data_IF_063275104258
#
_entry.id   IF_063275104258
#
_cell.length_a   1.000
_cell.length_b   1.000
_cell.length_c   1.000
_cell.angle_alpha   90.00
_cell.angle_beta   90.00
_cell.angle_gamma   90.00
#
_symmetry.space_group_name_H-M   'P 1'
#
loop_
_entity.id
_entity.type
_entity.pdbx_description
1 polymer ?
#
# COMPACT_ATOMS: atom_id res chain seq x y z
N UNK A 1 1.87 22.08 -3.05
CA UNK A 1 1.01 21.62 -3.66
C UNK A 1 2.35 20.68 -4.05
N UNK A 2 3.01 19.37 -3.06
CA UNK A 2 3.77 18.51 -3.74
C UNK A 2 3.49 17.60 -4.98
N UNK A 3 4.19 18.09 -6.04
CA UNK A 3 4.22 17.52 -7.49
C UNK A 3 5.17 16.49 -7.48
N UNK A 4 4.29 15.41 -8.00
CA UNK A 4 4.79 14.07 -8.24
C UNK A 4 5.75 14.71 -9.20
N UNK A 5 7.20 14.83 -8.69
CA UNK A 5 8.01 15.21 -9.62
C UNK A 5 8.40 14.18 -10.75
N UNK A 6 8.32 14.28 -11.74
CA UNK A 6 8.92 13.59 -13.39
C UNK A 6 10.54 13.69 -12.65
N UNK A 7 10.86 12.23 -12.67
CA UNK A 7 12.18 11.83 -12.94
C UNK A 7 11.94 10.51 -13.91
N UNK A 8 12.29 10.37 -14.96
CA UNK A 8 12.46 9.49 -15.99
C UNK A 8 13.50 8.41 -15.49
N UNK A 9 12.51 7.29 -15.39
CA UNK A 9 13.10 6.03 -16.14
C UNK A 9 12.11 4.66 -16.66
N UNK A 10 11.76 4.09 -17.49
CA UNK A 10 10.99 2.84 -18.25
C UNK A 10 10.92 1.86 -17.14
N UNK A 11 9.68 2.40 -15.87
CA UNK A 11 9.69 1.55 -15.04
C UNK A 11 8.31 0.69 -15.39
N UNK A 12 8.83 -0.67 -16.27
CA UNK A 12 7.84 -1.83 -16.56
C UNK A 12 6.36 -2.02 -16.00
N UNK A 13 6.37 -1.41 -14.63
CA UNK A 13 5.36 -1.71 -13.43
C UNK A 13 3.86 -1.13 -14.19
N UNK A 14 2.52 -1.85 -14.17
CA UNK A 14 1.58 -1.36 -14.85
C UNK A 14 0.89 -0.42 -13.89
N UNK A 15 0.44 0.53 -14.40
CA UNK A 15 -0.64 1.65 -13.55
C UNK A 15 -1.59 1.07 -13.49
N UNK A 16 -2.25 1.41 -12.41
CA UNK A 16 -3.41 0.75 -12.10
C UNK A 16 -4.32 1.83 -11.50
N UNK A 17 -4.16 2.85 -11.50
CA UNK A 17 -4.89 4.40 -11.80
C UNK A 17 -6.25 4.32 -11.96
N UNK A 18 -6.56 3.42 -13.25
CA UNK A 18 -8.04 3.12 -13.97
C UNK A 18 -8.73 2.37 -12.98
N UNK A 19 -8.17 1.51 -13.04
CA UNK A 19 -8.99 0.26 -11.60
C UNK A 19 -9.11 0.70 -10.63
N UNK A 20 -8.77 1.39 -9.77
CA UNK A 20 -8.98 2.41 -8.39
C UNK A 20 -10.27 3.73 -8.46
N UNK A 21 -11.02 3.83 -10.40
CA UNK A 21 -11.61 4.97 -10.16
C UNK A 21 -12.68 4.30 -10.43
N UNK A 22 -13.55 4.49 -9.47
CA UNK A 22 -14.32 3.92 -9.25
C UNK A 22 -16.02 4.45 -9.70
N UNK A 23 -16.88 4.36 -10.56
CA UNK A 23 -18.01 4.74 -10.81
C UNK A 23 -18.79 5.52 -9.93
N UNK A 24 -19.19 5.38 -8.81
CA UNK A 24 -19.57 5.96 -8.11
C UNK A 24 -18.88 6.04 -6.88
N UNK A 25 -19.49 6.95 -6.00
CA UNK A 25 -18.89 7.08 -4.93
C UNK A 25 -19.27 6.13 -3.60
N UNK A 26 -19.06 6.32 -2.47
CA UNK A 26 -19.44 5.23 -1.63
C UNK A 26 -20.29 5.59 -0.17
N UNK A 27 -21.05 4.91 0.40
CA UNK A 27 -22.03 5.29 1.51
C UNK A 27 -20.97 5.55 2.90
N UNK A 28 -20.15 4.80 3.00
CA UNK A 28 -19.26 5.17 4.33
C UNK A 28 -17.80 4.86 3.69
N UNK A 29 -17.50 5.44 4.80
CA UNK A 29 -15.70 5.22 4.77
C UNK A 29 -15.55 3.84 4.70
N UNK A 30 -15.54 2.77 5.57
CA UNK A 30 -15.27 1.36 5.56
C UNK A 30 -15.65 0.73 4.07
N UNK A 31 -16.61 0.72 3.81
CA UNK A 31 -17.30 0.22 2.54
C UNK A 31 -16.09 0.98 1.05
N UNK A 32 -15.81 2.14 1.20
CA UNK A 32 -14.90 2.48 0.47
C UNK A 32 -13.22 2.09 0.83
N UNK A 33 -12.59 1.37 2.02
CA UNK A 33 -11.82 1.22 2.69
C UNK A 33 -11.40 -0.75 1.86
N UNK A 34 -12.90 -0.98 2.14
CA UNK A 34 -12.55 -2.53 1.83
C UNK A 34 -12.94 -2.95 0.77
N UNK A 35 -13.62 -1.69 -0.64
CA UNK A 35 -13.88 -2.31 -1.92
C UNK A 35 -11.93 -2.03 -2.20
N UNK A 36 -11.33 -1.12 -1.86
CA UNK A 36 -10.12 -0.60 -2.16
C UNK A 36 -9.06 -1.92 -2.04
N UNK A 37 -9.31 -2.23 -0.72
CA UNK A 37 -8.24 -4.07 -0.23
C UNK A 37 -9.19 -5.10 -0.82
N UNK A 38 -10.09 -5.33 -1.40
CA UNK A 38 -10.94 -6.55 -2.18
C UNK A 38 -10.00 -6.15 -3.90
N UNK A 39 -10.01 -4.90 -4.40
CA UNK A 39 -9.00 -4.80 -5.64
C UNK A 39 -7.42 -4.88 -5.45
N UNK A 40 -7.03 -4.13 -4.26
CA UNK A 40 -5.80 -4.50 -4.00
C UNK A 40 -5.05 -5.79 -4.12
N UNK A 41 -6.06 -6.72 -2.95
CA UNK A 41 -5.82 -8.52 -3.06
C UNK A 41 -5.98 -8.51 -4.69
N UNK A 42 -6.64 -8.14 -5.26
CA UNK A 42 -6.75 -9.02 -6.88
C UNK A 42 -5.96 -8.84 -7.80
N UNK A 43 -5.25 -7.98 -7.64
CA UNK A 43 -4.32 -7.10 -8.54
C UNK A 43 -3.07 -7.56 -7.50
N UNK A 44 -2.85 -8.51 -6.31
CA UNK A 44 -1.61 -9.14 -5.48
C UNK A 44 -1.17 -8.22 -4.53
N UNK A 45 -1.37 -7.30 -4.67
CA UNK A 45 -0.92 -6.08 -3.17
C UNK A 45 -1.75 -5.81 -2.15
N UNK A 46 -1.11 -5.46 -1.09
CA UNK A 46 -2.21 -4.99 -0.01
C UNK A 46 -1.95 -3.69 0.04
N UNK A 47 -3.10 -3.05 0.44
CA UNK A 47 -3.09 -1.41 0.89
C UNK A 47 -3.50 -1.40 2.60
N UNK A 48 -2.72 -0.39 2.96
CA UNK A 48 -2.66 0.04 4.81
C UNK A 48 -2.69 1.48 4.65
N UNK A 49 -3.43 1.45 5.62
CA UNK A 49 -4.05 3.10 6.18
C UNK A 49 -2.51 3.84 6.68
N UNK A 50 -2.00 4.55 5.93
CA UNK A 50 -0.95 5.87 5.88
C UNK A 50 -1.39 6.56 6.99
N UNK A 51 -2.62 7.44 7.04
CA UNK A 51 -3.11 8.34 7.88
C UNK A 51 -4.21 8.42 7.98
N UNK A 52 -5.32 8.49 8.73
CA UNK A 52 -6.86 8.49 8.73
C UNK A 52 -7.29 9.79 9.73
N UNK A 53 -7.70 11.02 9.40
CA UNK A 53 -7.95 11.91 10.08
C UNK A 53 -9.77 11.79 10.10
N UNK A 54 -10.14 11.72 11.34
CA UNK A 54 -12.03 12.03 11.39
C UNK A 54 -12.70 13.51 11.25
N UNK A 55 -13.72 12.67 11.00
CA UNK A 55 -14.25 14.42 10.63
C UNK A 55 -14.92 14.92 11.95
N UNK A 56 -14.27 16.59 11.88
CA UNK A 56 -14.37 17.60 12.75
C UNK A 56 -15.40 18.84 12.76
N UNK A 57 -15.64 19.20 13.51
CA UNK A 57 -15.75 20.60 13.60
C UNK A 57 -16.02 21.45 12.09
N UNK A 58 -14.93 21.86 11.85
CA UNK A 58 -14.28 22.46 10.52
C UNK A 58 -13.81 21.38 9.57
N UNK A 59 -13.48 20.41 9.64
CA UNK A 59 -12.99 19.73 8.66
C UNK A 59 -13.33 17.78 8.63
N UNK A 60 -13.43 17.82 7.21
CA UNK A 60 -14.26 16.40 6.80
C UNK A 60 -13.24 14.71 7.01
N UNK A 61 -13.89 13.95 7.17
CA UNK A 61 -13.09 12.74 7.22
C UNK A 61 -12.33 12.19 6.15
N UNK A 62 -10.95 11.71 6.24
CA UNK A 62 -9.90 11.88 5.26
C UNK A 62 -9.27 10.85 5.67
N UNK A 63 -9.19 9.17 4.29
CA UNK A 63 -7.99 8.26 4.30
C UNK A 63 -7.34 8.46 3.77
N UNK A 64 -5.80 8.16 3.95
CA UNK A 64 -4.73 7.83 2.96
C UNK A 64 -4.77 6.57 2.82
N UNK A 65 -4.46 5.85 1.91
CA UNK A 65 -4.04 4.50 1.82
C UNK A 65 -2.69 4.05 0.80
N UNK A 66 -1.79 3.50 1.45
CA UNK A 66 -0.90 2.89 0.59
C UNK A 66 -0.44 1.90 0.75
N UNK A 67 0.11 1.38 -0.54
CA UNK A 67 0.95 -0.05 -0.78
C UNK A 67 1.93 -0.34 1.11
N UNK A 68 1.57 -1.65 1.20
CA UNK A 68 2.07 -2.07 2.31
C UNK A 68 3.78 -1.76 1.85
N UNK A 69 4.19 -2.11 1.57
CA UNK A 69 5.83 -1.30 0.60
C UNK A 69 5.96 -0.15 0.81
N UNK A 70 5.08 0.82 0.94
CA UNK A 70 5.15 2.32 1.53
C UNK A 70 6.08 2.77 2.62
N UNK A 71 7.05 3.67 2.25
CA UNK A 71 7.85 4.05 3.19
C UNK A 71 9.29 3.85 3.51
N UNK A 72 9.78 4.27 4.36
CA UNK A 72 11.04 3.98 4.70
C UNK A 72 11.15 2.98 6.53
N UNK A 73 11.71 2.71 6.34
CA UNK A 73 12.14 2.59 7.82
C UNK A 73 12.91 3.48 8.96
N UNK A 74 12.10 3.73 9.88
CA UNK A 74 12.35 4.58 11.14
C UNK A 74 13.34 4.09 11.97
N UNK A 75 14.93 4.62 11.92
CA UNK A 75 15.56 3.89 12.73
C UNK A 75 15.37 4.35 13.91
N UNK A 76 15.64 4.21 15.03
CA UNK A 76 15.84 3.82 16.16
C UNK A 76 16.02 5.48 16.87
N UNK A 77 17.00 6.03 16.16
CA UNK A 77 17.54 8.04 16.38
C UNK A 77 15.87 8.98 15.95
N UNK A 78 15.08 7.70 14.96
CA UNK A 78 13.91 8.92 14.60
C UNK A 78 12.91 8.92 15.52
N UNK A 79 12.35 8.06 16.74
CA UNK A 79 11.40 8.01 17.78
C UNK A 79 11.93 8.58 18.71
N UNK A 80 13.57 8.77 19.08
CA UNK A 80 13.24 10.16 19.55
C UNK A 80 12.93 11.61 19.06
N UNK A 81 12.32 12.01 19.54
CA UNK A 81 11.64 13.36 19.17
C UNK A 81 12.18 14.38 18.92
N UNK A 82 11.71 15.39 18.27
CA UNK A 82 12.47 16.23 17.60
C UNK A 82 13.89 17.13 18.99
N UNK A 83 14.50 16.87 19.67
CA UNK A 83 15.71 16.97 20.25
C UNK A 83 16.46 16.69 19.83
N UNK A 84 17.71 17.66 19.61
CA UNK A 84 19.11 17.50 18.77
C UNK A 84 19.56 16.54 19.16
N UNK A 85 20.41 15.55 18.40
CA UNK A 85 21.19 14.61 17.42
C UNK A 85 22.25 14.67 19.02
N UNK A 86 22.14 14.12 19.60
CA UNK A 86 23.30 13.28 20.26
C UNK A 86 24.23 12.08 19.23
N UNK A 87 25.47 12.65 19.08
CA UNK A 87 25.97 11.48 18.29
C UNK A 87 26.25 10.31 19.11
N UNK A 88 26.84 9.25 18.25
CA UNK A 88 27.46 8.18 18.50
C UNK A 88 26.50 6.73 18.06
N UNK A 89 26.34 6.63 16.95
CA UNK A 89 26.09 5.20 16.29
C UNK A 89 27.29 5.55 15.04
N UNK A 90 28.73 5.34 15.27
CA UNK A 90 29.52 5.44 14.37
C UNK A 90 28.82 3.84 13.14
N UNK A 91 28.98 4.70 11.83
CA UNK A 91 28.73 3.96 10.64
C UNK A 91 30.06 2.86 10.70
N UNK A 92 30.15 1.43 11.07
CA UNK A 92 31.16 0.53 10.53
C UNK A 92 30.63 0.72 8.57
N UNK A 93 31.62 0.86 8.53
CA UNK A 93 31.75 0.34 6.85
C UNK A 93 30.92 -1.00 6.36
N UNK A 94 30.80 -1.88 7.36
CA UNK A 94 30.51 -3.20 7.17
C UNK A 94 29.46 -3.75 7.01
N UNK A 95 28.37 -2.99 7.13
CA UNK A 95 26.79 -2.89 7.12
C UNK A 95 26.14 -3.04 6.08
N UNK A 96 26.80 -3.63 4.99
CA UNK A 96 26.06 -3.65 4.13
C UNK A 96 25.86 -5.12 3.64
N UNK A 97 26.67 -6.28 4.51
CA UNK A 97 26.19 -7.78 4.42
C UNK A 97 25.84 -8.01 5.67
N UNK A 98 25.54 -7.42 7.08
CA UNK A 98 24.77 -7.27 7.90
C UNK A 98 23.41 -7.03 7.89
N UNK A 99 23.04 -6.89 6.56
CA UNK A 99 21.26 -6.76 6.55
C UNK A 99 21.11 -8.33 6.25
N UNK A 100 20.84 -8.87 7.47
CA UNK A 100 19.80 -10.18 7.13
C UNK A 100 19.38 -9.95 6.20
N UNK A 101 19.40 -11.16 5.00
CA UNK A 101 18.05 -11.82 4.27
C UNK A 101 16.60 -11.69 4.30
N UNK A 102 16.57 -11.61 5.79
CA UNK A 102 15.45 -11.09 6.81
C UNK A 102 15.23 -9.32 6.22
N UNK A 103 14.97 -8.88 4.74
CA UNK A 103 14.99 -7.56 4.61
C UNK A 103 13.90 -7.47 4.68
N UNK A 104 13.86 -5.94 5.21
CA UNK A 104 12.31 -5.57 5.54
C UNK A 104 11.53 -5.44 4.53
N UNK A 105 10.01 -5.47 3.75
CA UNK A 105 9.79 -5.41 2.91
C UNK A 105 9.45 -3.98 2.30
N UNK A 106 9.86 -2.84 3.16
CA UNK A 106 9.61 -1.26 2.63
C UNK A 106 10.66 -1.00 1.50
N UNK A 107 9.76 -0.58 0.65
CA UNK A 107 10.91 -0.12 -0.59
C UNK A 107 10.39 1.62 -1.14
N UNK A 108 9.78 2.05 0.31
CA UNK A 108 9.68 3.73 -0.18
C UNK A 108 8.61 3.76 -1.75
N UNK A 109 7.81 2.48 -1.74
CA UNK A 109 6.61 2.88 -3.06
C UNK A 109 6.04 3.96 -2.80
N UNK A 110 5.44 4.50 -4.29
CA UNK A 110 4.78 5.85 -4.11
C UNK A 110 3.66 5.69 -4.30
N UNK A 111 2.84 4.39 -4.48
CA UNK A 111 1.84 4.18 -5.33
C UNK A 111 0.82 4.25 -3.35
N UNK A 112 -0.46 4.74 -3.76
CA UNK A 112 -1.15 6.03 -2.57
C UNK A 112 -2.50 6.10 -3.41
N UNK A 113 -3.44 6.40 -2.31
CA UNK A 113 -4.88 6.45 -2.36
C UNK A 113 -5.18 6.97 -1.45
N UNK A 114 -5.66 8.53 -1.89
CA UNK A 114 -6.84 9.18 -1.36
C UNK A 114 -8.49 8.61 -1.36
N UNK A 115 -9.15 8.71 0.49
CA UNK A 115 -10.44 8.73 0.37
C UNK A 115 -10.66 10.10 0.87
N UNK A 116 -11.89 10.28 0.87
CA UNK A 116 -12.32 12.01 1.34
C UNK A 116 -13.71 11.70 1.00
N UNK A 117 -14.12 12.39 2.46
CA UNK A 117 -15.48 12.81 2.66
C UNK A 117 -16.01 14.05 2.16
N UNK A 118 -17.39 14.04 1.46
CA UNK A 118 -17.87 15.41 1.05
C UNK A 118 -18.76 16.03 1.68
N UNK A 119 -19.46 17.07 1.50
CA UNK A 119 -20.44 17.96 2.21
C UNK A 119 -21.50 16.58 1.95
N UNK A 120 -22.04 15.81 1.67
CA UNK A 120 -22.63 14.58 1.29
C UNK A 120 -23.11 13.52 2.43
N UNK A 121 -22.03 13.59 3.09
CA UNK A 121 -21.50 12.37 3.64
C UNK A 121 -21.02 11.60 3.27
N UNK A 122 -21.09 11.35 1.29
CA UNK A 122 -20.81 10.28 0.34
C UNK A 122 -19.13 10.80 0.52
N UNK A 123 -18.66 9.24 -0.16
CA UNK A 123 -16.59 9.04 0.11
C UNK A 123 -16.85 8.58 -1.36
N UNK A 124 -15.47 9.92 -1.70
CA UNK A 124 -14.68 9.87 -2.71
C UNK A 124 -13.44 9.62 -2.50
N UNK A 125 -13.36 8.02 -3.86
CA UNK A 125 -11.08 7.98 -3.96
C UNK A 125 -10.92 8.97 -4.87
N UNK A 126 -9.85 8.96 -4.89
CA UNK A 126 -8.73 9.80 -5.96
C UNK A 126 -7.48 9.23 -5.19
N UNK A 127 -7.12 8.49 -6.92
CA UNK A 127 -5.38 8.08 -6.72
C UNK A 127 -4.51 9.05 -6.99
N UNK A 128 -3.80 9.30 -6.20
CA UNK A 128 -2.62 9.94 -5.96
C UNK A 128 -1.47 9.20 -7.05
N UNK A 129 -1.23 8.05 -6.85
CA UNK A 129 -0.17 7.89 -8.00
C UNK A 129 -0.51 6.13 -7.80
N UNK A 130 -0.66 5.59 -9.02
CA UNK A 130 -1.50 4.22 -9.47
C UNK A 130 -0.14 3.13 -9.67
N UNK A 131 1.00 4.06 -9.62
CA UNK A 131 2.14 3.07 -10.47
C UNK A 131 2.89 2.23 -8.74
N UNK A 132 3.42 0.92 -9.03
CA UNK A 132 4.06 0.84 -7.86
C UNK A 132 5.77 0.60 -8.58
N UNK A 133 7.05 0.57 -7.75
CA UNK A 133 8.14 0.61 -7.73
C UNK A 133 8.89 -0.49 -7.59
N UNK A 134 8.44 -1.83 -7.65
CA UNK A 134 8.33 -3.20 -6.70
C UNK A 134 7.48 -3.87 -7.06
N UNK A 135 7.40 -5.57 -7.43
CA UNK A 135 6.83 -6.42 -8.18
C UNK A 135 5.64 -6.47 -6.69
N UNK A 136 4.61 -6.44 -7.73
CA UNK A 136 3.18 -6.64 -6.91
C UNK A 136 3.23 -7.92 -6.10
N UNK A 137 3.57 -8.63 -6.61
CA UNK A 137 3.33 -10.73 -6.53
C UNK A 137 4.03 -11.07 -5.07
N UNK A 138 3.75 -10.26 -3.78
CA UNK A 138 4.06 -10.47 -2.60
C UNK A 138 2.86 -11.26 -1.65
N UNK A 139 2.85 -12.39 -2.25
CA UNK A 139 2.72 -13.55 -1.38
C UNK A 139 0.97 -13.83 -1.93
N UNK A 140 1.09 -14.64 -3.15
CA UNK A 140 0.27 -15.69 -3.31
C UNK A 140 0.61 -17.32 -3.13
N UNK A 141 1.50 -17.60 -1.82
CA UNK A 141 1.65 -18.68 -1.53
C UNK A 141 -0.01 -19.32 -0.86
N UNK A 142 -0.93 -20.20 -1.36
CA UNK A 142 -1.75 -20.84 -1.33
C UNK A 142 -2.03 -22.03 -2.21
N UNK A 143 -1.73 -23.35 -2.41
CA UNK A 143 -1.65 -23.94 -3.21
C UNK A 143 -2.67 -23.95 -4.33
N UNK A 144 -2.39 -23.80 -5.90
CA UNK A 144 -3.21 -24.64 -6.73
C UNK A 144 -2.48 -25.99 -6.36
N UNK A 145 -3.33 -26.88 -6.15
CA UNK A 145 -2.68 -28.47 -6.16
C UNK A 145 -4.51 -28.63 -6.69
N UNK A 146 -4.53 -29.13 -8.10
CA UNK A 146 -5.47 -30.03 -8.94
C UNK A 146 -6.22 -31.18 -8.11
N UNK A 147 -7.15 -31.49 -7.85
CA UNK A 147 -7.88 -32.79 -7.79
C UNK A 147 -9.62 -32.37 -8.33
N UNK A 148 -9.38 -32.40 -9.66
CA UNK A 148 -10.54 -33.02 -10.35
C UNK A 148 -10.41 -34.17 -11.07
N UNK A 149 -9.94 -35.33 -10.57
CA UNK A 149 -9.99 -36.53 -11.27
C UNK A 149 -10.26 -38.06 -10.62
N UNK A 150 -11.56 -38.23 -10.55
CA UNK A 150 -11.37 -39.72 -9.54
C UNK A 150 -12.93 -40.02 -8.97
N UNK A 151 -14.39 -39.64 -9.76
CA UNK A 151 -15.40 -40.87 -9.78
C UNK A 151 -16.01 -40.84 -10.73
N UNK A 152 -15.40 -42.69 -11.24
CA UNK A 152 -15.48 -42.93 -12.37
C UNK A 152 -15.07 -44.08 -12.51
N UNK A 153 -14.82 -45.00 -10.90
CA UNK A 153 -14.89 -46.69 -10.99
C UNK A 153 -16.28 -47.66 -11.30
N UNK A 154 -16.24 -48.29 -12.41
CA UNK A 154 -17.61 -48.97 -12.76
C UNK A 154 -17.85 -50.11 -11.49
N UNK A 155 -18.64 -50.30 -11.03
CA UNK A 155 -19.17 -51.75 -10.35
C UNK A 155 -20.02 -52.01 -11.12
N UNK A 156 -19.37 -53.26 -11.64
CA UNK A 156 -20.18 -54.60 -12.47
C UNK A 156 -21.06 -55.38 -11.02
#
# INVERSE_FOLDING_TARGET
MLRCQRRSSLSNFPDYKDTFTPCKPFPSREAAISWLQIIGRENKFVLVTKRSDARGIKSRGRVKLACERSGTYRGLAQRVGKGKATKFFKKSRNDEKARSHTGTKKCGCPFQINVKENADSLWYVTVICGRHNHDTAGRLDKGEEEVEDALGEDLK
#
